data_IF_636172410828
#
_entry.id   IF_636172410828
#
_cell.length_a   1.000
_cell.length_b   1.000
_cell.length_c   1.000
_cell.angle_alpha   90.00
_cell.angle_beta   90.00
_cell.angle_gamma   90.00
#
_symmetry.space_group_name_H-M   'P 1'
#
loop_
_entity.id
_entity.type
_entity.pdbx_description
1 polymer ?
#
# COMPACT_ATOMS: atom_id res chain seq x y z
N UNK A 1 -8.33 9.46 3.27
CA UNK A 1 -8.19 8.30 3.94
C UNK A 1 -6.72 7.23 3.49
N UNK A 2 -6.47 7.14 2.14
CA UNK A 2 -5.36 6.82 1.77
C UNK A 2 -4.19 6.73 2.97
N UNK A 3 -3.80 7.60 3.22
CA UNK A 3 -2.59 8.47 3.93
C UNK A 3 -2.51 7.55 5.26
N UNK A 4 -3.79 7.73 6.27
CA UNK A 4 -3.97 7.30 7.26
C UNK A 4 -4.08 5.62 7.38
N UNK A 5 -4.45 5.15 6.61
CA UNK A 5 -5.02 3.68 6.25
C UNK A 5 -3.40 3.03 5.87
N UNK A 6 -2.35 3.73 4.79
CA UNK A 6 -1.21 3.18 4.79
C UNK A 6 -0.46 3.13 5.66
N UNK A 7 -0.15 4.44 6.82
CA UNK A 7 0.53 4.53 7.62
C UNK A 7 -0.10 3.57 9.36
N UNK A 8 -1.38 3.21 9.07
CA UNK A 8 -1.54 2.23 9.98
C UNK A 8 -1.03 0.93 9.19
N UNK A 9 -1.21 1.00 8.43
CA UNK A 9 -0.80 -0.67 7.69
C UNK A 9 0.68 -0.61 7.97
N UNK A 10 1.72 0.08 7.71
CA UNK A 10 3.29 0.32 8.33
C UNK A 10 3.20 -0.11 9.57
N UNK A 11 2.21 0.69 10.22
CA UNK A 11 2.49 0.55 11.74
C UNK A 11 2.24 -0.98 12.15
N UNK A 12 1.08 -1.38 11.99
CA UNK A 12 0.45 -3.20 12.05
C UNK A 12 2.06 -3.86 11.38
N UNK A 13 2.44 -3.80 10.26
CA UNK A 13 3.40 -4.82 10.04
C UNK A 13 4.65 -4.51 11.09
N UNK A 14 5.03 -3.31 11.38
CA UNK A 14 5.94 -2.99 12.51
C UNK A 14 5.59 -3.51 13.53
N UNK A 15 4.86 -3.64 14.31
CA UNK A 15 4.58 -4.26 15.22
C UNK A 15 3.97 -5.60 15.44
N UNK A 16 3.87 -6.33 14.00
CA UNK A 16 4.00 -7.63 13.94
C UNK A 16 5.27 -8.01 14.05
N UNK A 17 6.55 -7.14 13.77
CA UNK A 17 7.78 -7.44 13.21
C UNK A 17 8.64 -7.39 14.85
N UNK A 18 7.75 -6.89 15.90
CA UNK A 18 8.88 -6.59 16.65
C UNK A 18 8.44 -7.84 17.95
N UNK A 19 6.96 -7.90 17.68
CA UNK A 19 6.39 -9.30 18.92
C UNK A 19 7.70 -10.21 19.59
N UNK A 20 7.29 -10.52 20.43
CA UNK A 20 8.79 -11.50 21.29
C UNK A 20 7.92 -12.84 20.99
N UNK A 21 6.41 -13.05 20.39
CA UNK A 21 5.55 -14.43 20.02
C UNK A 21 4.71 -14.26 19.01
N UNK A 22 4.90 -15.08 18.32
CA UNK A 22 3.75 -15.99 16.94
C UNK A 22 2.46 -14.84 17.28
N UNK A 23 1.73 -15.26 18.69
CA UNK A 23 0.23 -15.05 18.99
C UNK A 23 0.34 -13.41 19.22
N UNK A 24 1.18 -12.42 19.72
CA UNK A 24 1.02 -11.30 19.87
C UNK A 24 1.40 -10.47 18.47
N UNK A 25 2.35 -11.24 17.48
CA UNK A 25 2.28 -10.44 16.25
C UNK A 25 1.23 -10.61 15.33
N UNK A 26 0.10 -11.43 15.66
CA UNK A 26 -1.62 -11.13 15.32
C UNK A 26 -1.81 -10.08 15.36
N UNK A 27 -2.17 -9.65 16.52
CA UNK A 27 -2.87 -8.27 16.46
C UNK A 27 -1.83 -7.26 15.40
N UNK A 28 -0.46 -7.22 15.56
CA UNK A 28 -0.11 -6.58 14.45
C UNK A 28 -0.28 -6.53 13.23
N UNK A 29 -0.66 -7.88 13.11
CA UNK A 29 -1.17 -8.06 11.13
C UNK A 29 -2.98 -8.05 11.13
N UNK A 30 -3.52 -7.94 12.52
CA UNK A 30 -4.42 -7.44 12.19
C UNK A 30 -4.61 -5.83 11.99
N UNK A 31 -3.91 -5.43 12.78
CA UNK A 31 -3.93 -3.85 12.77
C UNK A 31 -3.47 -3.23 11.04
N UNK A 32 -2.22 -4.18 10.39
CA UNK A 32 -1.84 -4.60 9.02
C UNK A 32 -3.33 -4.28 7.77
N UNK A 33 -4.19 -5.74 8.42
CA UNK A 33 -5.12 -5.40 7.70
C UNK A 33 -6.34 -4.50 7.72
N UNK A 34 -6.46 -4.07 8.61
CA UNK A 34 -7.60 -3.37 8.77
C UNK A 34 -6.96 -1.49 8.40
N UNK A 35 -5.54 -1.11 8.20
CA UNK A 35 -5.36 0.04 7.37
C UNK A 35 -5.09 -0.52 6.17
N UNK A 36 -4.84 -1.50 5.28
CA UNK A 36 -4.91 -2.21 3.64
C UNK A 36 -6.37 -2.16 3.32
N UNK A 37 -7.27 -2.29 4.04
CA UNK A 37 -8.82 -2.83 3.49
C UNK A 37 -9.44 -1.07 3.73
N UNK A 38 -8.68 0.24 3.97
CA UNK A 38 -9.18 1.23 3.50
C UNK A 38 -8.23 2.25 2.56
N UNK A 39 -7.40 1.28 2.24
CA UNK A 39 -6.20 2.11 0.60
C UNK A 39 -6.26 1.52 -0.55
N UNK A 40 -7.15 -0.18 -0.56
CA UNK A 40 -7.19 -0.86 -1.76
C UNK A 40 -8.26 -0.78 -2.61
N UNK A 41 -9.32 -0.48 -2.10
CA UNK A 41 -10.91 -0.21 -2.28
C UNK A 41 -10.54 1.49 -3.22
N UNK A 42 -10.22 2.33 -1.82
CA UNK A 42 -10.40 4.04 -1.99
C UNK A 42 -8.84 4.40 -3.59
N UNK A 43 -7.80 3.03 -3.58
CA UNK A 43 -7.06 3.33 -4.90
C UNK A 43 -7.94 3.52 -6.25
N UNK A 44 -8.68 1.83 -6.05
CA UNK A 44 -9.44 1.88 -6.98
C UNK A 44 -10.54 2.77 -7.60
N UNK A 45 -11.61 3.51 -6.40
CA UNK A 45 -12.09 4.20 -6.51
C UNK A 45 -11.55 5.50 -7.46
N UNK A 46 -10.60 5.59 -7.04
CA UNK A 46 -9.72 7.23 -7.70
C UNK A 46 -9.34 6.65 -9.15
N UNK A 47 -8.76 5.58 -9.40
CA UNK A 47 -8.15 5.62 -10.68
C UNK A 47 -9.48 5.26 -11.58
N UNK A 48 -10.90 5.08 -11.36
CA UNK A 48 -12.22 4.82 -11.83
C UNK A 48 -12.42 6.62 -12.10
N UNK A 49 -12.22 7.16 -11.34
CA UNK A 49 -12.46 8.79 -11.02
C UNK A 49 -11.43 9.73 -12.12
N UNK A 50 -10.42 9.26 -12.34
CA UNK A 50 -9.16 10.13 -12.99
C UNK A 50 -9.57 10.24 -14.90
N UNK A 51 -9.18 11.89 -14.78
CA UNK A 51 -9.45 11.92 -16.34
C UNK A 51 -10.82 11.64 -17.03
N UNK A 52 -10.64 11.95 -18.31
CA UNK A 52 -11.86 11.69 -19.31
C UNK A 52 -12.71 10.44 -18.94
N UNK A 53 -14.14 10.48 -19.50
CA UNK A 53 -14.89 9.23 -19.36
C UNK A 53 -14.56 8.29 -19.94
N UNK A 54 -14.11 8.21 -21.36
CA UNK A 54 -13.44 7.31 -22.24
C UNK A 54 -12.28 6.60 -21.90
N UNK A 55 -11.71 7.17 -20.89
CA UNK A 55 -10.29 6.86 -20.05
C UNK A 55 -10.14 5.84 -18.88
N UNK A 56 -11.55 6.21 -18.65
CA UNK A 56 -11.56 5.59 -16.54
C UNK A 56 -11.40 3.83 -17.03
N UNK A 57 -12.58 3.09 -18.03
CA UNK A 57 -12.25 2.02 -17.64
C UNK A 57 -10.62 1.59 -18.16
N UNK A 58 -9.74 2.00 -19.09
CA UNK A 58 -8.16 1.89 -19.55
C UNK A 58 -7.58 2.21 -17.76
N UNK A 59 -7.54 3.72 -16.70
CA UNK A 59 -6.94 3.95 -15.74
C UNK A 59 -7.14 2.41 -14.94
N UNK A 60 -8.97 2.02 -14.33
CA UNK A 60 -8.85 1.39 -13.68
C UNK A 60 -8.30 -0.10 -13.99
N UNK A 61 -8.28 -0.57 -15.03
CA UNK A 61 -7.69 -1.93 -15.81
C UNK A 61 -5.92 -1.50 -15.24
N UNK A 62 -5.34 -0.70 -15.71
CA UNK A 62 -3.72 -0.57 -15.33
C UNK A 62 -3.94 -0.41 -14.01
N UNK A 63 -4.41 -0.20 -12.86
CA UNK A 63 -4.71 -0.18 -11.12
C UNK A 63 -4.57 -1.44 -11.12
N UNK A 64 -5.86 -2.39 -11.48
CA UNK A 64 -6.07 -3.63 -11.37
C UNK A 64 -4.85 -4.78 -12.14
N UNK A 65 -4.13 -4.21 -12.57
CA UNK A 65 -3.47 -4.94 -13.63
C UNK A 65 -1.92 -4.91 -12.66
N UNK A 66 -1.83 -3.62 -12.10
CA UNK A 66 -0.62 -3.70 -11.03
C UNK A 66 -1.05 -4.67 -9.99
N UNK A 67 -2.06 -4.41 -9.18
CA UNK A 67 -2.56 -5.05 -8.02
C UNK A 67 -2.36 -6.68 -8.36
N UNK A 68 -2.67 -6.89 -9.61
CA UNK A 68 -2.69 -8.74 -10.19
C UNK A 68 -0.51 -9.07 -10.16
N UNK A 69 -0.08 -7.94 -10.35
CA UNK A 69 0.97 -8.02 -10.47
C UNK A 69 2.08 -8.05 -9.16
N UNK A 70 1.56 -7.29 -8.43
CA UNK A 70 1.87 -7.09 -6.66
C UNK A 70 1.67 -9.34 -6.31
N UNK A 71 0.04 -9.43 -6.36
CA UNK A 71 -0.47 -10.37 -5.66
C UNK A 71 0.42 -11.73 -6.22
N UNK A 72 0.98 -11.53 -7.39
CA UNK A 72 1.78 -12.98 -7.93
C UNK A 72 3.36 -12.50 -7.85
N UNK A 73 3.05 -11.47 -7.52
CA UNK A 73 5.16 -10.91 -7.82
C UNK A 73 5.68 -11.27 -6.41
N UNK A 74 4.72 -10.44 -5.24
CA UNK A 74 5.01 -10.24 -4.04
C UNK A 74 5.48 -11.20 -2.97
N UNK A 75 4.56 -12.29 -3.17
CA UNK A 75 5.67 -13.97 -2.60
C UNK A 75 7.13 -14.50 -2.87
N UNK A 76 7.36 -13.93 -4.54
CA UNK A 76 8.19 -14.49 -5.30
C UNK A 76 9.50 -13.46 -4.80
N UNK A 77 9.36 -12.12 -4.48
CA UNK A 77 10.27 -10.93 -4.28
C UNK A 77 10.39 -11.13 -2.76
N UNK A 78 9.98 -11.40 -2.29
CA UNK A 78 9.87 -11.31 -0.64
C UNK A 78 10.22 -12.85 -0.69
N UNK A 79 10.37 -13.91 -0.78
CA UNK A 79 10.84 -15.19 -0.64
C UNK A 79 12.70 -14.95 -0.95
N UNK A 80 12.66 -14.16 -2.55
CA UNK A 80 14.47 -13.68 -2.85
C UNK A 80 15.22 -13.46 -1.86
N UNK A 81 14.72 -12.35 -1.72
CA UNK A 81 14.98 -11.48 -0.44
C UNK A 81 15.18 -12.47 0.80
N UNK A 82 14.52 -12.66 1.21
CA UNK A 82 14.26 -13.27 2.95
C UNK A 82 15.40 -14.56 2.41
N UNK A 83 15.54 -15.36 1.50
CA UNK A 83 16.91 -16.09 1.11
C UNK A 83 18.09 -15.62 1.40
N UNK A 84 18.28 -14.45 1.22
CA UNK A 84 19.91 -13.54 1.36
C UNK A 84 19.76 -12.92 2.69
N UNK A 85 18.61 -12.30 3.49
CA UNK A 85 18.27 -11.71 4.49
C UNK A 85 18.26 -12.16 5.76
N UNK A 86 17.08 -13.28 5.51
CA UNK A 86 16.34 -13.39 6.46
C UNK A 86 14.90 -13.12 6.10
N UNK A 87 13.49 -13.95 6.38
CA UNK A 87 12.35 -13.76 6.46
C UNK A 87 12.05 -12.21 7.20
N UNK A 88 12.41 -12.07 8.09
CA UNK A 88 11.93 -10.43 9.17
C UNK A 88 12.69 -9.76 8.71
N UNK A 89 13.46 -9.75 8.24
CA UNK A 89 14.39 -8.42 7.70
C UNK A 89 13.26 -8.20 6.27
N UNK A 90 13.37 -9.58 5.52
CA UNK A 90 12.45 -9.20 4.15
C UNK A 90 11.05 -8.58 4.12
N UNK A 91 10.42 -9.09 5.28
CA UNK A 91 9.17 -8.35 5.64
C UNK A 91 8.74 -7.09 5.95
N UNK A 92 10.26 -6.13 6.31
CA UNK A 92 10.44 -4.70 6.40
C UNK A 92 9.96 -4.24 4.95
N UNK A 93 10.26 -4.79 3.84
CA UNK A 93 9.83 -4.33 2.58
C UNK A 93 7.98 -3.82 3.14
N UNK A 94 7.49 -4.11 3.33
CA UNK A 94 5.93 -3.89 3.86
C UNK A 94 5.85 -2.93 4.50
N UNK A 95 6.83 -2.43 5.43
CA UNK A 95 6.93 -0.86 5.83
C UNK A 95 7.16 0.06 5.12
N UNK A 96 8.30 -0.34 4.28
CA UNK A 96 8.52 0.49 3.36
C UNK A 96 7.69 0.69 2.34
N UNK A 97 7.04 -0.09 1.57
CA UNK A 97 5.67 0.27 0.57
C UNK A 97 5.01 1.22 1.17
N UNK A 98 4.55 0.33 2.56
CA UNK A 98 3.67 1.11 2.90
C UNK A 98 3.57 3.05 3.30
N UNK A 99 4.88 3.03 4.04
CA UNK A 99 5.50 4.59 3.91
C UNK A 99 5.68 5.05 2.55
N UNK A 100 5.92 4.49 1.17
CA UNK A 100 5.65 4.71 0.05
C UNK A 100 4.28 5.38 -0.72
N UNK A 101 3.41 4.40 0.06
CA UNK A 101 2.41 4.46 -0.45
C UNK A 101 1.63 6.02 0.64
N UNK A 102 1.64 6.16 1.56
CA UNK A 102 1.66 7.44 2.53
C UNK A 102 2.00 8.39 2.06
N UNK A 103 3.46 8.40 1.79
CA UNK A 103 3.96 9.61 0.77
C UNK A 103 3.59 10.36 -0.48
N UNK A 104 3.52 8.98 -1.03
CA UNK A 104 2.93 9.61 -2.39
C UNK A 104 1.74 9.80 -2.33
N UNK A 105 0.81 9.34 -1.57
CA UNK A 105 -0.89 10.05 -1.47
C UNK A 105 -0.68 11.63 -1.01
N UNK A 106 0.69 11.67 -0.43
CA UNK A 106 0.76 13.37 0.14
C UNK A 106 0.66 14.22 -1.48
N UNK A 107 2.38 13.72 -1.71
CA UNK A 107 2.55 14.35 -2.94
C UNK A 107 1.62 14.76 -3.67
N UNK A 108 0.27 13.77 -3.97
CA UNK A 108 -0.62 13.76 -4.97
C UNK A 108 -1.95 15.15 -4.40
N UNK A 109 -1.49 15.06 -3.58
CA UNK A 109 -2.92 16.00 -2.61
C UNK A 109 -2.54 17.22 -2.66
N UNK A 110 -0.91 17.63 -2.67
CA UNK A 110 -0.28 18.83 -2.78
C UNK A 110 -0.21 19.11 -4.26
N UNK A 111 -0.01 18.25 -5.43
CA UNK A 111 -0.29 18.51 -6.60
C UNK A 111 -1.63 19.18 -6.81
N UNK A 112 -2.60 18.83 -6.25
CA UNK A 112 -4.18 18.82 -6.67
C UNK A 112 -4.25 20.15 -6.38
N UNK A 113 -3.76 20.49 -4.95
CA UNK A 113 -4.05 21.86 -4.36
C UNK A 113 -3.22 23.08 -5.04
N UNK A 114 -2.24 22.75 -5.81
CA UNK A 114 -0.93 23.77 -6.24
C UNK A 114 -1.54 24.14 -7.90
N UNK A 115 -2.29 23.20 -8.08
CA UNK A 115 -2.71 23.43 -9.57
C UNK A 115 -4.42 23.53 -9.97
N UNK A 116 -4.72 22.76 -8.99
CA UNK A 116 -6.32 23.00 -9.16
C UNK A 116 -6.81 24.74 -8.89
N UNK A 117 -6.23 25.58 -8.30
CA UNK A 117 -6.38 26.88 -7.86
C UNK A 117 -6.17 27.60 -9.27
N UNK A 118 -5.30 27.38 -10.37
CA UNK A 118 -4.79 28.28 -11.71
C UNK A 118 -5.60 27.90 -13.00
N UNK A 119 -6.95 27.14 -12.71
CA UNK A 119 -7.69 26.89 -13.39
C UNK A 119 -9.46 27.49 -13.37
#
# INVERSE_FOLDING_TARGET
>A
MIRTGAAIAGAGVAMALVMPTVQLSWLGWAVAGVGISGVVPQCMAFASDIGSKQNQGRNLAKVVGLTYAGVLGGPAVIGFIGNAVGLQSALILGIVLAAFVAGGSMAMQKGEQKYGETI
#
